data_IF_105787545927
#
_entry.id   IF_105787545927
#
_cell.length_a   1.000
_cell.length_b   1.000
_cell.length_c   1.000
_cell.angle_alpha   90.00
_cell.angle_beta   90.00
_cell.angle_gamma   90.00
#
_symmetry.space_group_name_H-M   'P 1'
#
loop_
_entity.id
_entity.type
_entity.pdbx_description
1 polymer ?
#
# COMPACT_ATOMS: atom_id res chain seq x y z
N UNK A 1 4.80 -7.22 6.03
CA UNK A 1 4.37 -5.62 4.97
C UNK A 1 3.64 -6.41 4.03
N UNK A 2 3.72 -7.48 3.23
CA UNK A 2 3.24 -8.64 2.31
C UNK A 2 1.58 -8.61 2.40
N UNK A 3 1.13 -9.02 3.80
CA UNK A 3 0.04 -8.27 4.13
C UNK A 3 -1.01 -7.59 3.59
N UNK A 4 -0.43 -6.53 4.03
CA UNK A 4 -0.87 -4.81 3.33
C UNK A 4 -0.60 -4.35 1.66
N UNK A 5 0.32 -5.15 1.22
CA UNK A 5 0.17 -5.19 -0.31
C UNK A 5 -0.92 -6.15 -0.70
N UNK A 6 -1.23 -7.59 -0.32
CA UNK A 6 -2.07 -8.40 -1.01
C UNK A 6 -3.17 -7.50 -0.65
N UNK A 7 -3.66 -6.93 -0.05
CA UNK A 7 -4.95 -6.45 0.92
C UNK A 7 -5.39 -5.11 -0.19
N UNK A 8 -4.34 -4.64 -0.68
CA UNK A 8 -4.41 -2.90 -1.57
C UNK A 8 -5.17 -3.33 -2.85
N UNK A 9 -6.44 -3.27 -3.33
CA UNK A 9 -7.23 -2.92 -4.47
C UNK A 9 -7.80 -1.30 -4.45
N UNK A 10 -7.25 -1.46 -5.83
CA UNK A 10 -7.93 0.35 -6.16
C UNK A 10 -7.46 1.50 -5.50
N UNK A 11 -6.07 1.16 -4.49
CA UNK A 11 -5.63 2.33 -3.86
C UNK A 11 -6.08 2.20 -2.63
N UNK A 12 -7.62 1.24 -2.25
CA UNK A 12 -8.44 1.12 -0.85
C UNK A 12 -7.73 -0.48 -0.74
N UNK A 13 -7.87 -0.67 0.91
CA UNK A 13 -7.63 -1.57 1.73
C UNK A 13 -8.40 -2.50 1.63
N UNK A 14 -8.73 -4.05 1.03
CA UNK A 14 -10.08 -4.64 1.29
C UNK A 14 -9.66 -5.49 2.39
N UNK A 15 -10.66 -4.70 3.92
CA UNK A 15 -10.69 -5.44 5.10
C UNK A 15 -10.70 -7.02 5.08
N UNK A 16 -11.86 -7.70 4.19
CA UNK A 16 -11.31 -9.23 4.12
C UNK A 16 -10.23 -9.46 3.61
N UNK A 17 -9.58 -9.21 2.37
CA UNK A 17 -8.34 -9.11 2.35
C UNK A 17 -7.33 -9.41 3.46
N UNK A 18 -7.28 -8.11 3.93
CA UNK A 18 -6.78 -8.13 5.33
C UNK A 18 -6.61 -9.00 6.23
N UNK A 19 -7.73 -9.17 6.40
CA UNK A 19 -8.06 -10.21 7.61
C UNK A 19 -7.48 -11.56 7.29
N UNK A 20 -7.88 -12.22 5.99
CA UNK A 20 -7.46 -13.48 5.40
C UNK A 20 -5.69 -13.39 5.57
N UNK A 21 -4.69 -12.37 4.88
CA UNK A 21 -3.65 -12.74 4.52
C UNK A 21 -3.23 -12.50 5.79
N UNK A 22 -3.45 -11.50 6.83
CA UNK A 22 -3.14 -11.65 8.47
C UNK A 22 -3.20 -12.74 9.41
N UNK A 23 -4.20 -13.53 9.44
CA UNK A 23 -4.30 -14.75 9.48
C UNK A 23 -3.51 -15.78 9.13
N UNK A 24 -3.61 -15.87 7.84
CA UNK A 24 -2.77 -17.07 7.04
C UNK A 24 -1.01 -16.74 7.16
N UNK A 25 -0.33 -15.70 7.53
CA UNK A 25 0.91 -15.12 7.52
C UNK A 25 0.92 -15.59 9.17
N UNK A 26 -0.05 -15.52 10.33
CA UNK A 26 0.07 -15.91 11.46
C UNK A 26 0.38 -17.82 11.57
N UNK A 27 -0.39 -18.63 10.46
CA UNK A 27 -0.18 -20.14 10.66
C UNK A 27 1.00 -20.08 10.10
N UNK A 28 1.72 -19.12 8.96
CA UNK A 28 3.20 -19.39 8.48
C UNK A 28 4.27 -19.32 9.66
N UNK A 29 3.96 -18.58 10.41
CA UNK A 29 4.94 -17.69 11.03
C UNK A 29 5.20 -18.74 12.27
N UNK A 30 4.13 -19.16 12.97
CA UNK A 30 3.52 -19.58 14.26
C UNK A 30 3.91 -20.95 14.61
N UNK A 31 3.06 -21.61 13.59
CA UNK A 31 3.26 -23.05 12.96
C UNK A 31 4.00 -23.97 12.36
N UNK A 32 4.52 -25.01 12.62
CA UNK A 32 5.34 -25.77 11.94
C UNK A 32 4.69 -26.63 10.17
N UNK A 33 3.11 -26.14 10.17
CA UNK A 33 2.78 -26.56 8.59
C UNK A 33 3.26 -26.57 8.11
N UNK A 34 3.91 -27.23 6.91
CA UNK A 34 4.20 -27.18 5.44
C UNK A 34 2.70 -27.11 4.64
N UNK A 35 2.74 -26.35 3.62
CA UNK A 35 1.86 -26.58 2.98
C UNK A 35 2.75 -26.35 1.15
N UNK A 36 1.78 -27.32 -0.17
CA UNK A 36 2.39 -27.41 -1.33
C UNK A 36 2.32 -26.03 -1.74
N UNK A 37 3.38 -26.44 -2.62
CA UNK A 37 3.20 -25.32 -3.71
C UNK A 37 1.88 -24.93 -4.23
N UNK A 38 1.05 -26.01 -4.96
CA UNK A 38 -0.17 -25.85 -5.53
C UNK A 38 -1.49 -25.57 -4.08
N UNK A 39 -1.11 -25.60 -2.95
CA UNK A 39 -2.02 -25.24 -1.94
C UNK A 39 -1.50 -23.49 -1.73
N UNK A 40 -0.31 -22.98 -2.05
CA UNK A 40 -0.18 -21.56 -1.84
C UNK A 40 -0.64 -20.98 -3.33
N UNK A 41 -0.64 -21.48 -4.08
CA UNK A 41 -0.98 -21.08 -5.30
C UNK A 41 -2.66 -19.98 -5.06
N UNK A 42 -3.54 -21.01 -4.41
CA UNK A 42 -4.68 -20.33 -4.27
C UNK A 42 -4.77 -20.06 -2.47
N UNK A 43 -4.61 -19.00 -2.26
CA UNK A 43 -4.41 -18.38 -0.91
C UNK A 43 -6.01 -18.85 -0.06
N UNK A 44 -6.79 -17.79 -1.06
CA UNK A 44 -8.50 -18.12 -0.67
C UNK A 44 -8.78 -19.26 -0.78
N UNK A 45 -8.42 -20.42 -1.47
CA UNK A 45 -8.93 -21.56 -1.19
C UNK A 45 -8.16 -22.15 -0.02
N UNK A 46 -7.07 -21.92 0.34
CA UNK A 46 -6.40 -22.78 1.26
C UNK A 46 -6.78 -22.13 2.35
N UNK A 47 -7.19 -20.44 2.64
CA UNK A 47 -7.58 -20.08 4.08
C UNK A 47 -9.00 -20.72 4.69
N UNK A 48 -9.63 -20.29 3.08
CA UNK A 48 -11.51 -21.51 3.58
C UNK A 48 -11.31 -22.92 3.84
N UNK A 49 -10.35 -23.55 3.34
CA UNK A 49 -10.40 -25.02 3.75
C UNK A 49 -10.05 -25.11 5.31
N UNK A 50 -8.65 -24.14 5.60
CA UNK A 50 -8.56 -24.47 6.83
C UNK A 50 -9.67 -23.58 7.76
N UNK A 51 -10.46 -22.56 7.43
CA UNK A 51 -11.62 -21.74 8.40
C UNK A 51 -12.59 -23.02 8.50
N UNK A 52 -13.31 -23.54 7.15
CA UNK A 52 -14.27 -24.90 7.15
C UNK A 52 -13.64 -25.82 8.14
N UNK A 53 -12.90 -26.36 8.52
CA UNK A 53 -11.87 -27.49 8.76
C UNK A 53 -11.76 -26.91 10.80
N UNK A 54 -12.32 -25.72 11.13
CA UNK A 54 -12.17 -24.95 12.55
C UNK A 54 -10.40 -24.81 12.55
N UNK A 55 -9.92 -24.84 12.22
CA UNK A 55 -8.19 -25.02 12.43
C UNK A 55 -8.25 -23.70 12.70
N UNK A 56 -8.68 -22.38 12.75
CA UNK A 56 -8.31 -21.23 12.97
C UNK A 56 -9.01 -21.20 14.88
N UNK A 57 -10.25 -21.75 14.60
CA UNK A 57 -10.82 -22.03 16.04
C UNK A 57 -9.64 -22.52 17.47
N UNK A 58 -8.84 -23.85 16.71
CA UNK A 58 -7.88 -24.13 17.57
C UNK A 58 -6.83 -23.62 17.66
N UNK A 59 -6.29 -22.79 16.53
CA UNK A 59 -4.93 -22.33 16.30
C UNK A 59 -4.99 -21.03 17.50
N UNK A 60 -5.99 -20.59 17.26
CA UNK A 60 -6.17 -19.02 17.91
C UNK A 60 -6.27 -19.25 19.82
N UNK A 61 -6.86 -20.62 19.92
CA UNK A 61 -6.57 -20.89 21.36
C UNK A 61 -5.39 -21.31 22.01
N UNK A 62 -4.36 -21.59 20.86
CA UNK A 62 -3.16 -21.88 21.31
C UNK A 62 -2.01 -20.55 21.49
N UNK A 63 -2.44 -19.43 20.29
CA UNK A 63 -2.27 -18.23 20.26
C UNK A 63 -1.89 -17.14 21.30
N UNK A 64 -1.34 -16.97 21.99
CA UNK A 64 -1.64 -15.45 22.92
C UNK A 64 -2.30 -14.52 22.49
N UNK A 65 -3.60 -14.19 22.80
CA UNK A 65 -4.43 -12.93 22.84
C UNK A 65 -3.89 -11.67 22.81
N UNK A 66 -3.04 -11.43 23.83
CA UNK A 66 -2.52 -10.27 23.71
C UNK A 66 -1.54 -10.07 22.94
N UNK A 67 -0.73 -11.03 22.13
CA UNK A 67 0.46 -10.92 20.91
C UNK A 67 -0.73 -10.95 19.91
N UNK A 68 -1.91 -11.62 19.64
CA UNK A 68 -2.32 -11.55 18.35
C UNK A 68 -3.06 -10.47 18.51
N UNK A 69 -3.53 -9.09 19.27
CA UNK A 69 -4.38 -8.12 19.36
C UNK A 69 -3.26 -7.11 19.68
N UNK A 70 -1.92 -7.16 19.86
CA UNK A 70 -0.36 -6.06 19.31
C UNK A 70 -0.47 -6.37 18.05
N UNK A 71 -0.01 -7.49 17.26
CA UNK A 71 0.21 -7.86 15.85
C UNK A 71 -1.01 -6.97 15.27
N UNK A 72 -2.49 -7.34 15.51
CA UNK A 72 -3.46 -6.92 14.60
C UNK A 72 -3.39 -5.31 14.67
N UNK A 73 -3.40 -4.78 15.85
CA UNK A 73 -3.47 -3.38 15.99
C UNK A 73 -1.80 -2.46 15.02
N UNK A 74 -1.11 -2.93 15.52
CA UNK A 74 0.36 -2.58 14.63
C UNK A 74 -0.18 -2.87 13.12
N UNK A 75 -0.76 -3.85 12.43
CA UNK A 75 -1.23 -4.08 11.02
C UNK A 75 -2.30 -2.38 10.77
N UNK A 76 -2.87 -2.32 11.63
CA UNK A 76 -4.04 -1.45 11.79
C UNK A 76 -3.26 0.11 11.94
N UNK A 77 -2.47 0.21 12.25
CA UNK A 77 -1.69 1.35 12.77
C UNK A 77 -0.72 1.36 11.37
N UNK A 78 -0.42 0.79 10.84
CA UNK A 78 0.61 1.05 9.44
C UNK A 78 -0.22 1.25 8.53
N UNK A 79 -1.75 0.46 8.18
CA UNK A 79 -2.65 0.67 7.46
C UNK A 79 -2.76 1.98 7.26
N UNK A 80 -3.35 2.50 8.66
CA UNK A 80 -4.15 4.08 8.63
C UNK A 80 -2.69 5.16 7.96
N UNK A 81 -1.48 4.81 8.27
CA UNK A 81 -0.53 5.89 8.38
C UNK A 81 -0.27 5.47 6.55
N UNK A 82 -0.18 4.84 6.37
CA UNK A 82 -0.53 4.62 4.83
C UNK A 82 -1.44 4.91 3.66
N UNK A 83 -2.79 4.88 4.52
CA UNK A 83 -3.93 5.58 3.88
C UNK A 83 -3.59 7.38 4.30
N UNK A 84 -3.22 7.54 5.64
CA UNK A 84 -3.26 9.36 5.58
C UNK A 84 -2.10 9.61 4.71
N UNK A 85 -0.97 9.07 4.36
CA UNK A 85 -0.18 9.50 3.39
C UNK A 85 -0.33 9.78 1.93
N UNK A 86 -1.18 8.96 1.86
CA UNK A 86 -1.78 8.68 0.17
C UNK A 86 -2.92 9.80 0.27
N UNK A 87 -3.72 9.94 1.04
CA UNK A 87 -4.99 11.04 1.06
C UNK A 87 -3.73 12.18 1.05
N UNK A 88 -2.85 12.78 1.50
CA UNK A 88 -2.38 13.73 1.23
C UNK A 88 -1.38 14.17 0.32
N UNK A 89 -0.91 13.30 -0.29
CA UNK A 89 -0.64 13.20 -1.72
C UNK A 89 -1.38 13.22 -2.91
N UNK A 90 -2.72 13.06 -2.83
CA UNK A 90 -3.93 12.62 -3.47
C UNK A 90 -4.47 14.02 -3.24
N UNK A 91 -4.39 15.04 -2.14
CA UNK A 91 -4.64 16.45 -1.68
C UNK A 91 -3.85 17.61 -2.40
N UNK A 92 -2.60 17.29 -2.53
CA UNK A 92 -1.35 17.76 -3.00
C UNK A 92 -1.49 18.26 -4.33
N UNK A 93 -2.08 17.06 -5.38
CA UNK A 93 -2.15 16.77 -6.62
C UNK A 93 -3.39 17.53 -6.84
N UNK A 94 -4.58 17.63 -6.22
CA UNK A 94 -5.87 18.05 -6.56
C UNK A 94 -5.62 19.36 -6.28
N UNK A 95 -4.96 19.96 -5.29
CA UNK A 95 -4.38 21.10 -5.29
C UNK A 95 -4.14 22.11 -6.60
N UNK A 96 -2.77 21.45 -6.83
CA UNK A 96 -1.54 21.55 -8.00
C UNK A 96 -3.06 21.68 -9.16
N UNK A 97 -3.80 20.93 -9.34
CA UNK A 97 -4.49 20.72 -10.74
C UNK A 97 -5.74 22.14 -10.89
N UNK A 98 -5.66 21.80 -9.51
CA UNK A 98 -7.18 23.26 -8.69
C UNK A 98 -6.55 24.52 -8.90
N UNK A 99 -5.36 24.40 -8.72
CA UNK A 99 -4.93 26.19 -9.09
C UNK A 99 -3.95 26.27 -10.30
N UNK A 100 -3.99 25.01 -11.40
CA UNK A 100 -3.53 25.32 -12.44
C UNK A 100 -4.90 26.40 -13.56
N UNK A 101 -3.96 27.78 -14.22
CA UNK A 101 -4.73 28.66 -14.52
C UNK A 101 -5.65 27.82 -15.62
N UNK A 102 -6.80 28.25 -15.86
CA UNK A 102 -7.97 27.74 -16.74
C UNK A 102 -7.95 28.31 -18.42
N UNK A 103 -7.09 29.25 -18.13
CA UNK A 103 -6.75 30.37 -19.66
C UNK A 103 -5.43 30.33 -20.14
N UNK A 104 -5.17 30.60 -21.49
CA UNK A 104 -3.85 31.06 -21.83
C UNK A 104 -3.20 31.93 -21.38
N UNK A 105 -3.59 32.98 -21.20
CA UNK A 105 -2.70 34.42 -20.49
C UNK A 105 -2.07 33.78 -18.80
N UNK A 106 -2.91 33.15 -18.16
CA UNK A 106 -2.36 32.96 -16.90
C UNK A 106 -1.53 31.54 -17.31
N UNK A 107 -1.44 30.89 -18.07
CA UNK A 107 -0.85 29.42 -18.54
C UNK A 107 0.64 29.74 -18.73
N UNK A 108 0.73 31.13 -19.56
CA UNK A 108 1.88 32.07 -20.10
C UNK A 108 2.71 32.96 -18.80
N UNK A 109 2.17 33.15 -18.11
CA UNK A 109 2.62 33.64 -16.71
C UNK A 109 3.36 32.65 -16.00
N UNK A 110 2.71 31.19 -15.95
CA UNK A 110 3.69 30.63 -15.16
C UNK A 110 4.63 30.06 -15.86
N UNK A 111 4.71 29.77 -17.33
CA UNK A 111 6.00 29.26 -18.03
C UNK A 111 6.96 30.91 -17.83
N UNK A 112 6.67 31.67 -17.79
CA UNK A 112 7.29 33.60 -18.07
C UNK A 112 8.32 33.37 -16.06
N UNK A 113 7.73 32.91 -15.00
CA UNK A 113 7.64 33.03 -13.98
C UNK A 113 8.29 31.26 -13.51
N UNK A 114 8.28 30.11 -14.44
CA UNK A 114 9.12 28.96 -14.29
C UNK A 114 9.93 28.86 -13.63
N UNK A 115 10.34 28.94 -12.08
CA UNK A 115 11.57 28.74 -11.81
C UNK A 115 12.12 27.03 -11.78
N UNK A 116 13.44 27.23 -12.60
CA UNK A 116 14.05 25.41 -12.83
C UNK A 116 14.53 25.21 -11.41
N UNK A 117 13.99 25.70 -10.67
CA UNK A 117 14.73 24.88 -8.98
C UNK A 117 13.78 24.38 -8.54
N UNK A 118 12.21 24.89 -8.58
CA UNK A 118 11.35 24.73 -7.69
C UNK A 118 11.15 23.36 -8.27
N UNK A 119 11.14 23.02 -9.76
CA UNK A 119 10.76 21.52 -10.37
C UNK A 119 11.64 20.92 -10.07
N UNK A 120 13.45 20.70 -10.12
CA UNK A 120 14.46 19.82 -9.30
C UNK A 120 13.78 19.59 -8.08
N UNK A 121 13.31 20.58 -7.06
CA UNK A 121 12.85 20.26 -5.64
C UNK A 121 11.94 19.00 -5.87
N UNK A 122 10.78 19.12 -7.03
CA UNK A 122 10.13 18.28 -7.25
C UNK A 122 10.52 17.12 -7.55
N UNK A 123 10.88 16.77 -8.44
CA UNK A 123 12.07 15.67 -9.04
C UNK A 123 12.54 14.92 -7.85
N UNK A 124 13.69 15.31 -7.40
CA UNK A 124 14.54 15.14 -5.82
C UNK A 124 13.31 14.80 -4.83
N UNK A 125 12.76 14.92 -4.41
CA UNK A 125 10.77 14.50 -4.25
C UNK A 125 10.32 13.52 -4.46
N UNK A 126 10.43 13.65 -5.71
CA UNK A 126 9.78 12.24 -6.71
C UNK A 126 10.77 11.12 -6.23
N UNK A 127 12.64 11.33 -6.96
CA UNK A 127 13.44 10.39 -6.53
C UNK A 127 13.87 9.34 -5.36
N UNK A 128 13.55 10.79 -4.24
CA UNK A 128 13.68 10.23 -2.82
C UNK A 128 12.32 9.36 -2.72
N UNK A 129 11.26 10.04 -2.84
CA UNK A 129 9.81 8.88 -2.91
C UNK A 129 9.82 7.08 -3.34
N UNK A 130 10.36 7.27 -4.91
CA UNK A 130 11.49 6.84 -4.90
C UNK A 130 11.94 5.17 -4.85
N UNK A 131 12.45 5.66 -3.84
CA UNK A 131 13.84 4.86 -3.08
C UNK A 131 15.15 5.37 -3.86
N UNK A 132 15.06 6.34 -4.16
CA UNK A 132 16.70 6.76 -4.80
C UNK A 132 16.69 6.45 -6.51
N UNK A 133 16.03 5.71 -6.85
CA UNK A 133 15.92 5.43 -8.36
C UNK A 133 15.40 6.70 -9.01
N UNK A 134 16.39 6.74 -10.35
CA UNK A 134 16.22 7.64 -11.43
C UNK A 134 15.00 7.67 -11.58
N UNK A 135 14.17 8.33 -12.09
CA UNK A 135 12.90 8.58 -12.94
C UNK A 135 13.56 8.67 -14.62
N UNK A 136 13.27 7.77 -15.43
CA UNK A 136 13.49 7.24 -16.76
C UNK A 136 12.51 8.55 -17.59
N UNK A 137 13.54 10.00 -17.98
CA UNK A 137 12.43 10.82 -18.59
C UNK A 137 12.89 11.07 -20.03
N UNK A 138 12.48 9.85 -20.59
CA UNK A 138 12.76 9.77 -22.19
C UNK A 138 11.26 9.67 -22.60
N UNK A 139 11.33 11.41 -22.36
CA UNK A 139 10.36 11.99 -23.27
C UNK A 139 10.66 12.41 -24.80
N UNK A 140 9.89 12.31 -25.56
CA UNK A 140 10.57 12.18 -27.04
C UNK A 140 10.48 13.98 -27.19
N UNK A 141 11.99 13.89 -27.12
CA UNK A 141 11.78 15.63 -27.68
C UNK A 141 11.20 15.68 -29.84
N UNK A 142 10.10 16.60 -29.37
CA UNK A 142 9.69 16.44 -30.72
C UNK A 142 10.44 18.28 -31.07
#
# INVERSE_FOLDING_TARGET
MITLQKSLENGVYNEFKLNLYFELNLVYMYTNISFTEKQREDEFKLYDNLKSNGFFELFLQVLNEDEYNELFAQLNAIKEANMRNRTSVGAVIAKLINDLPTNAEAAAKIVDNFDPNQFKNVIDFARYANGGRDINTNLPVN
#
